data_IF_328923891665
#
_entry.id   IF_328923891665
#
_cell.length_a   1.000
_cell.length_b   1.000
_cell.length_c   1.000
_cell.angle_alpha   90.00
_cell.angle_beta   90.00
_cell.angle_gamma   90.00
#
_symmetry.space_group_name_H-M   'P 1'
#
loop_
_entity.id
_entity.type
_entity.pdbx_description
1 polymer ?
#
# COMPACT_ATOMS: atom_id res chain seq x y z
N UNK A 1 16.56 -2.33 20.05
CA UNK A 1 16.86 -1.09 19.95
C UNK A 1 16.81 -0.92 18.31
N UNK A 2 15.36 -0.23 18.08
CA UNK A 2 15.74 0.29 16.76
C UNK A 2 15.49 1.80 16.62
N UNK A 3 16.14 2.44 15.23
CA UNK A 3 15.92 3.73 15.14
C UNK A 3 15.13 4.15 14.13
N UNK A 4 14.46 5.27 13.89
CA UNK A 4 14.08 5.57 13.00
C UNK A 4 14.97 5.89 11.43
N UNK A 5 14.37 5.37 10.81
CA UNK A 5 15.21 5.50 9.39
C UNK A 5 14.41 6.57 8.18
N UNK A 6 13.25 6.39 8.56
CA UNK A 6 12.40 7.23 7.10
C UNK A 6 11.55 7.82 8.08
N UNK A 7 10.72 8.69 7.99
CA UNK A 7 9.54 9.35 8.37
C UNK A 7 9.35 10.59 7.31
N UNK A 8 7.64 10.12 6.39
CA UNK A 8 7.54 10.59 5.31
C UNK A 8 7.05 11.94 5.73
N UNK A 9 7.46 12.98 4.90
CA UNK A 9 7.25 14.31 4.61
C UNK A 9 6.22 14.32 2.79
N UNK A 10 5.49 13.96 3.13
CA UNK A 10 4.06 14.13 1.86
C UNK A 10 4.56 15.19 0.99
N UNK A 11 5.54 16.68 1.32
CA UNK A 11 5.30 17.62 0.98
C UNK A 11 7.07 18.08 -0.01
N UNK A 12 7.73 16.85 0.46
CA UNK A 12 9.62 16.57 0.19
C UNK A 12 9.68 16.12 -0.75
N UNK A 13 9.90 17.15 -2.18
CA UNK A 13 10.91 16.44 -3.50
C UNK A 13 11.59 15.50 -3.07
N UNK A 14 12.09 15.28 -2.28
CA UNK A 14 13.30 14.86 -1.77
C UNK A 14 13.31 13.36 -1.69
N UNK A 15 12.02 13.44 -0.91
CA UNK A 15 12.08 12.26 -0.52
C UNK A 15 11.04 11.57 -1.71
N UNK A 16 10.39 12.31 -2.22
CA UNK A 16 9.13 11.40 -3.24
C UNK A 16 9.44 12.19 -4.72
N UNK A 17 8.62 11.08 -5.93
CA UNK A 17 8.93 11.43 -7.25
C UNK A 17 6.91 11.32 -6.91
N UNK A 18 6.37 11.86 -7.78
CA UNK A 18 5.09 12.26 -7.89
C UNK A 18 4.70 12.04 -9.23
N UNK A 19 3.68 10.89 -9.39
CA UNK A 19 2.46 11.04 -10.82
C UNK A 19 3.54 9.89 -11.56
N UNK A 20 4.47 8.79 -11.28
CA UNK A 20 5.22 7.97 -11.94
C UNK A 20 5.41 6.67 -10.82
N UNK A 21 5.26 5.77 -11.58
CA UNK A 21 5.76 4.70 -10.90
C UNK A 21 6.11 3.61 -12.41
N UNK A 22 7.64 2.86 -11.73
CA UNK A 22 8.16 1.83 -13.00
C UNK A 22 7.16 0.27 -12.52
N UNK A 23 6.53 -0.06 -11.77
CA UNK A 23 5.19 -0.69 -11.47
C UNK A 23 4.19 -0.90 -12.62
N UNK A 24 4.02 0.53 -12.74
CA UNK A 24 2.94 0.59 -14.31
C UNK A 24 3.79 0.74 -15.91
N UNK A 25 3.08 -0.12 -16.63
CA UNK A 25 3.73 -0.33 -17.69
C UNK A 25 4.79 0.84 -18.30
N UNK A 26 5.58 0.17 -18.75
CA UNK A 26 7.02 1.47 -19.30
C UNK A 26 7.45 2.49 -18.42
N UNK A 27 6.62 2.79 -17.10
CA UNK A 27 7.08 3.48 -16.10
C UNK A 27 5.10 4.97 -16.41
N UNK A 28 4.94 4.26 -17.71
CA UNK A 28 3.52 5.59 -18.12
C UNK A 28 2.82 5.77 -16.87
N UNK A 29 1.90 6.81 -17.51
CA UNK A 29 0.88 7.15 -16.44
C UNK A 29 -0.43 6.48 -16.15
N UNK A 30 -0.72 5.31 -16.87
CA UNK A 30 -1.95 4.10 -16.87
C UNK A 30 -1.44 3.02 -16.74
N UNK A 31 -1.75 2.21 -15.96
CA UNK A 31 -2.46 1.05 -15.61
C UNK A 31 -3.54 0.14 -16.16
N UNK A 32 -3.96 0.00 -17.28
CA UNK A 32 -5.66 -0.20 -17.29
C UNK A 32 -5.78 -1.66 -17.51
N UNK A 33 -4.56 -2.86 -17.66
CA UNK A 33 -4.16 -3.99 -17.78
C UNK A 33 -4.82 -4.61 -16.60
N UNK A 34 -4.34 -3.77 -15.01
CA UNK A 34 -4.38 -4.01 -13.94
C UNK A 34 -5.81 -3.50 -13.42
N UNK A 35 -7.05 -3.53 -14.26
CA UNK A 35 -8.15 -3.11 -14.04
C UNK A 35 -8.25 -1.58 -13.41
N UNK A 36 -7.39 -0.54 -13.95
CA UNK A 36 -7.38 0.56 -13.45
C UNK A 36 -7.56 1.69 -14.30
N UNK A 37 -8.61 2.54 -13.92
CA UNK A 37 -8.63 3.88 -14.49
C UNK A 37 -7.69 4.75 -14.29
N UNK A 38 -7.13 4.35 -13.51
CA UNK A 38 -5.54 5.70 -13.36
C UNK A 38 -5.23 6.50 -14.24
N UNK A 39 -4.82 7.68 -14.19
CA UNK A 39 -3.93 8.53 -14.98
C UNK A 39 -3.01 9.21 -13.89
N UNK A 40 -2.01 8.79 -13.94
CA UNK A 40 -0.85 9.32 -12.59
C UNK A 40 -0.97 10.19 -12.88
N UNK A 41 -0.67 11.54 -12.21
CA UNK A 41 -0.50 13.54 -12.26
C UNK A 41 0.79 13.69 -11.74
N UNK A 42 1.86 14.38 -11.66
CA UNK A 42 2.70 14.65 -11.21
C UNK A 42 2.44 15.98 -10.23
N UNK A 43 0.91 16.22 -10.63
CA UNK A 43 0.31 17.70 -10.11
C UNK A 43 0.48 17.25 -8.45
N UNK A 44 0.94 17.68 -7.70
CA UNK A 44 1.17 18.50 -6.65
C UNK A 44 -0.21 18.00 -5.73
N UNK A 45 -1.47 18.84 -6.04
CA UNK A 45 -2.53 18.83 -5.41
C UNK A 45 -3.45 17.62 -5.37
N UNK A 46 -2.68 16.26 -5.90
CA UNK A 46 -2.92 15.07 -5.98
C UNK A 46 -2.87 14.20 -4.58
N UNK A 47 -1.38 14.33 -4.19
CA UNK A 47 -0.61 13.42 -3.04
C UNK A 47 -0.15 14.62 -1.84
N UNK A 48 -0.15 15.88 -2.00
CA UNK A 48 0.03 16.67 -1.18
C UNK A 48 -0.61 16.41 0.21
N UNK A 49 0.44 16.73 1.57
CA UNK A 49 0.58 16.57 3.06
C UNK A 49 -0.31 15.10 3.31
N UNK A 50 -0.23 14.20 2.44
CA UNK A 50 -0.52 13.01 2.92
C UNK A 50 -2.28 12.89 2.26
N UNK A 51 -2.61 13.52 1.85
CA UNK A 51 -4.22 13.56 1.22
C UNK A 51 -4.07 13.35 -0.53
N UNK A 52 -4.44 12.06 -0.73
CA UNK A 52 -3.96 11.07 -2.04
C UNK A 52 -5.81 11.22 -2.18
N UNK A 53 -5.48 11.68 -3.63
CA UNK A 53 -6.82 12.41 -4.54
C UNK A 53 -7.01 11.66 -5.92
N UNK A 54 -8.31 11.55 -6.00
CA UNK A 54 -8.07 10.86 -7.94
C UNK A 54 -9.63 11.89 -8.26
N UNK A 55 -9.55 12.51 -9.20
CA UNK A 55 -10.55 12.94 -10.07
C UNK A 55 -11.10 13.05 -11.15
N UNK A 56 -12.21 12.66 -11.60
CA UNK A 56 -12.52 12.03 -13.11
C UNK A 56 -11.82 12.80 -14.25
N UNK A 57 -11.88 12.63 -15.42
CA UNK A 57 -11.44 13.13 -16.18
C UNK A 57 -13.03 13.42 -17.64
N UNK A 58 -12.56 13.75 -18.55
CA UNK A 58 -13.41 13.69 -19.71
C UNK A 58 -13.72 12.70 -20.22
N UNK A 59 -12.45 12.11 -20.82
CA UNK A 59 -12.19 10.92 -21.41
C UNK A 59 -12.68 9.69 -20.27
N UNK A 60 -13.07 9.75 -19.17
CA UNK A 60 -13.43 8.81 -18.36
C UNK A 60 -12.20 7.61 -17.96
N UNK A 61 -11.07 8.57 -17.59
CA UNK A 61 -9.80 8.01 -16.93
C UNK A 61 -10.05 9.24 -15.65
N UNK A 62 -9.48 8.91 -14.79
CA UNK A 62 -8.98 9.74 -13.26
C UNK A 62 -7.80 9.97 -13.08
N UNK A 63 -7.48 11.55 -12.91
CA UNK A 63 -6.08 11.92 -12.55
C UNK A 63 -6.12 11.59 -11.20
N UNK A 64 -4.55 10.77 -10.90
CA UNK A 64 -4.66 10.39 -9.76
C UNK A 64 -3.33 10.81 -8.44
N UNK A 65 -3.59 10.17 -8.04
CA UNK A 65 -2.02 11.10 -6.98
C UNK A 65 -1.50 9.80 -6.41
N UNK A 66 0.03 9.84 -6.87
CA UNK A 66 1.15 8.83 -6.36
C UNK A 66 2.51 8.97 -6.43
N UNK A 67 2.81 8.60 -4.96
CA UNK A 67 4.32 8.92 -4.64
C UNK A 67 4.97 8.00 -5.10
N UNK A 68 6.64 7.62 -4.96
CA UNK A 68 7.43 6.66 -4.90
C UNK A 68 8.52 7.03 -4.18
N UNK A 69 9.29 6.64 -3.35
CA UNK A 69 10.48 6.78 -2.87
C UNK A 69 11.71 6.49 -4.25
N UNK A 70 10.97 5.98 -5.27
CA UNK A 70 11.88 5.61 -6.37
C UNK A 70 12.12 6.38 -7.40
N UNK A 71 13.96 6.66 -7.91
CA UNK A 71 14.12 7.95 -8.29
C UNK A 71 14.25 9.20 -7.68
N UNK A 72 13.95 9.25 -6.27
CA UNK A 72 14.14 10.19 -5.64
C UNK A 72 15.28 10.54 -5.22
N UNK A 73 15.67 12.20 -4.66
CA UNK A 73 16.98 12.03 -4.14
C UNK A 73 17.58 11.52 -3.08
N UNK A 74 16.58 11.19 -2.18
CA UNK A 74 16.94 9.97 -1.42
C UNK A 74 17.19 8.61 -1.47
N UNK A 75 16.35 8.31 -2.26
CA UNK A 75 16.16 7.30 -3.06
C UNK A 75 15.99 5.95 -1.67
N UNK A 76 15.20 6.43 -0.61
CA UNK A 76 14.82 5.80 0.22
C UNK A 76 14.32 4.05 0.19
N UNK A 77 15.07 2.93 0.39
CA UNK A 77 14.02 1.81 0.20
C UNK A 77 14.16 0.99 1.49
N UNK A 78 12.92 0.45 1.99
CA UNK A 78 12.52 -0.79 2.55
C UNK A 78 13.61 -1.58 2.66
N UNK A 79 13.89 -2.43 3.71
CA UNK A 79 14.55 -3.80 3.65
C UNK A 79 14.04 -4.54 4.45
N UNK A 80 14.78 -5.63 4.61
CA UNK A 80 14.03 -6.61 5.58
C UNK A 80 14.77 -6.59 7.07
N UNK A 81 13.82 -6.80 8.07
CA UNK A 81 13.71 -6.53 9.45
C UNK A 81 13.43 -5.14 9.32
N UNK A 82 13.05 -3.98 8.44
CA UNK A 82 12.40 -2.78 8.84
C UNK A 82 10.81 -3.27 9.32
N UNK A 83 10.17 -2.24 10.17
CA UNK A 83 9.08 -2.18 10.78
C UNK A 83 8.86 -0.72 10.08
N UNK A 84 7.59 -0.96 9.33
CA UNK A 84 7.04 0.11 8.80
C UNK A 84 5.43 0.71 9.92
N UNK A 85 5.23 1.85 10.17
CA UNK A 85 3.96 1.92 10.77
C UNK A 85 3.37 2.97 9.88
N UNK A 86 2.38 2.95 9.86
CA UNK A 86 1.14 4.24 9.05
C UNK A 86 0.08 4.19 9.91
N UNK A 87 -0.71 5.87 9.82
CA UNK A 87 -1.89 5.90 9.98
C UNK A 87 -2.41 6.52 9.01
N UNK A 88 -3.55 5.75 8.89
CA UNK A 88 -4.77 5.95 7.49
C UNK A 88 -6.00 6.38 7.97
N UNK A 89 -6.58 7.23 6.77
CA UNK A 89 -8.37 7.42 6.94
C UNK A 89 -8.65 6.69 5.74
N UNK A 90 -9.08 5.72 5.69
CA UNK A 90 -9.96 5.41 4.50
C UNK A 90 -10.85 6.01 3.67
N UNK A 91 -10.95 6.02 2.56
CA UNK A 91 -11.81 6.62 1.39
C UNK A 91 -13.23 6.22 1.54
N UNK A 92 -14.21 6.56 1.62
CA UNK A 92 -15.77 6.41 1.49
C UNK A 92 -16.23 6.14 -0.05
N UNK A 93 -15.78 6.31 -0.83
CA UNK A 93 -16.36 5.97 -2.51
C UNK A 93 -16.13 4.67 -3.28
N UNK A 94 -17.15 4.53 -3.05
CA UNK A 94 -17.16 2.89 -3.92
C UNK A 94 -15.87 3.26 -5.40
N UNK A 95 -15.45 2.29 -5.48
CA UNK A 95 -14.22 2.25 -6.80
C UNK A 95 -13.02 3.17 -6.58
N UNK A 96 -12.98 3.61 -4.98
CA UNK A 96 -11.27 4.12 -4.35
C UNK A 96 -10.62 2.71 -4.33
N UNK A 97 -9.25 2.35 -4.54
CA UNK A 97 -8.18 2.04 -4.74
C UNK A 97 -7.08 2.41 -3.74
N UNK A 98 -7.25 2.84 -2.57
CA UNK A 98 -5.91 2.94 -1.64
C UNK A 98 -4.91 2.27 -1.51
N UNK A 99 -3.98 2.28 -1.39
CA UNK A 99 -2.19 1.17 -1.32
C UNK A 99 -1.04 2.02 -0.41
N UNK A 100 -0.69 1.32 0.21
CA UNK A 100 0.99 1.70 0.99
C UNK A 100 1.37 -0.08 0.38
N UNK A 101 2.58 0.12 -0.49
CA UNK A 101 3.11 -0.91 -1.24
C UNK A 101 4.65 -0.78 -1.37
N UNK A 102 5.30 -1.91 -1.80
CA UNK A 102 6.63 -1.78 -2.13
C UNK A 102 7.13 -2.24 -3.47
N UNK A 103 8.00 -1.90 -3.91
CA UNK A 103 8.13 -2.49 -5.63
C UNK A 103 9.88 -2.38 -6.15
N UNK A 104 10.28 -3.01 -6.63
CA UNK A 104 11.86 -2.71 -7.20
C UNK A 104 11.70 -4.24 -8.17
N UNK A 105 12.55 -3.40 -9.40
CA UNK A 105 13.17 -4.15 -10.41
C UNK A 105 12.03 -4.79 -10.97
N UNK A 106 10.61 -4.71 -11.30
CA UNK A 106 9.70 -5.74 -11.88
C UNK A 106 9.03 -6.86 -11.16
N UNK A 107 8.75 -6.52 -9.66
CA UNK A 107 9.01 -7.04 -8.68
C UNK A 107 9.29 -6.90 -7.06
N UNK A 108 9.43 -7.39 -6.09
CA UNK A 108 9.85 -7.41 -4.70
C UNK A 108 8.81 -6.40 -4.12
N UNK A 109 7.49 -7.04 -4.08
CA UNK A 109 6.19 -6.48 -3.67
C UNK A 109 5.66 -6.42 -3.07
N UNK A 110 5.65 -5.97 -1.87
CA UNK A 110 4.78 -6.64 -0.73
C UNK A 110 3.80 -5.70 -0.34
N UNK A 111 2.42 -5.56 -0.07
CA UNK A 111 1.10 -4.72 0.05
C UNK A 111 1.25 -4.51 1.55
N UNK A 112 1.00 -3.03 1.90
CA UNK A 112 0.98 -2.94 3.30
C UNK A 112 0.24 -2.86 3.67
N UNK A 113 -0.99 -2.77 2.88
CA UNK A 113 -2.66 -2.42 2.85
C UNK A 113 -3.02 -2.22 1.47
N UNK A 114 -4.13 -2.95 0.88
CA UNK A 114 -5.09 -2.55 0.14
C UNK A 114 -6.62 -2.43 0.44
N UNK A 115 -7.26 -1.56 0.12
CA UNK A 115 -9.19 -1.75 0.87
C UNK A 115 -9.79 -1.38 -0.32
N UNK A 116 -10.69 -1.48 -0.25
CA UNK A 116 -12.19 -1.51 -1.58
C UNK A 116 -13.19 -1.11 -0.49
N UNK A 117 -13.80 0.00 -0.34
CA UNK A 117 -15.24 0.36 0.12
C UNK A 117 -16.18 -0.51 -0.16
N UNK A 118 -16.53 -1.32 -1.04
CA UNK A 118 -17.90 -2.42 -1.24
C UNK A 118 -17.26 -3.33 -0.88
N UNK A 119 -15.76 -3.62 -0.18
CA UNK A 119 -15.75 -4.78 0.96
C UNK A 119 -15.30 -4.54 2.57
N UNK A 120 -16.04 -3.53 3.13
CA UNK A 120 -15.97 -2.34 4.32
C UNK A 120 -15.08 -3.03 5.02
N UNK A 121 -14.97 -4.06 6.15
CA UNK A 121 -14.74 -4.73 6.64
C UNK A 121 -13.09 -5.32 6.51
N UNK A 122 -12.99 -5.74 4.80
CA UNK A 122 -11.61 -6.16 4.44
C UNK A 122 -10.75 -5.45 4.08
N UNK A 123 -9.40 -5.79 4.74
CA UNK A 123 -8.08 -5.85 4.24
C UNK A 123 -7.69 -6.48 3.24
N UNK A 124 -7.12 -6.60 2.37
CA UNK A 124 -6.23 -7.05 1.54
C UNK A 124 -4.28 -6.80 1.51
N UNK A 125 -4.00 -7.46 2.11
CA UNK A 125 -2.49 -8.08 2.66
C UNK A 125 -1.71 -9.19 1.68
N UNK A 126 -0.77 -8.63 0.98
CA UNK A 126 -0.17 -9.59 -0.22
C UNK A 126 1.86 -9.59 0.44
N UNK A 127 2.10 -10.77 0.00
CA UNK A 127 3.39 -10.58 -0.22
C UNK A 127 3.78 -11.14 -1.86
N UNK A 128 4.05 -10.54 -2.50
CA UNK A 128 4.06 -11.29 -3.63
C UNK A 128 5.71 -12.01 -4.17
N UNK A 129 6.58 -11.23 -3.24
CA UNK A 129 7.69 -11.69 -3.17
C UNK A 129 7.89 -13.29 -2.97
N UNK A 130 7.02 -13.92 -1.84
CA UNK A 130 7.07 -15.03 -2.05
C UNK A 130 5.96 -16.14 -1.08
N UNK A 131 5.06 -15.27 -2.42
CA UNK A 131 3.09 -15.65 -2.51
C UNK A 131 3.01 -16.17 -1.46
N UNK A 132 2.73 -15.17 -0.37
CA UNK A 132 1.79 -14.83 0.68
C UNK A 132 0.53 -13.75 0.59
N UNK A 133 -0.33 -14.40 0.79
CA UNK A 133 -1.47 -13.32 0.58
C UNK A 133 -2.67 -13.51 1.84
N UNK A 134 -3.76 -12.61 1.79
CA UNK A 134 -4.66 -12.68 2.69
C UNK A 134 -5.48 -11.46 2.99
N UNK A 135 -6.53 -12.16 2.92
CA UNK A 135 -8.08 -10.70 3.27
C UNK A 135 -8.65 -11.05 4.60
N UNK A 136 -7.88 -9.97 5.66
CA UNK A 136 -8.52 -9.97 6.98
C UNK A 136 -9.61 -8.98 7.28
N UNK A 137 -10.79 -9.85 7.65
CA UNK A 137 -11.84 -8.86 8.16
C UNK A 137 -11.96 -8.38 9.90
N UNK A 138 -11.74 -7.12 9.39
CA UNK A 138 -11.65 -6.44 11.20
C UNK A 138 -13.18 -5.45 11.13
N UNK A 139 -13.55 -5.20 12.14
CA UNK A 139 -15.20 -4.50 12.58
C UNK A 139 -14.23 -3.31 12.48
N UNK A 140 -13.48 -2.91 13.07
CA UNK A 140 -12.89 -1.15 12.72
C UNK A 140 -12.29 -0.38 11.42
N UNK A 141 -12.30 -1.97 10.28
CA UNK A 141 -12.19 -1.83 9.07
C UNK A 141 -13.57 -1.36 8.22
N UNK A 142 -13.73 -0.01 8.47
CA UNK A 142 -14.67 0.70 7.34
C UNK A 142 -14.59 2.18 6.56
N UNK A 143 -15.59 2.26 5.67
CA UNK A 143 -15.18 4.19 4.95
C UNK A 143 -15.24 4.16 5.90
N UNK A 144 -14.56 5.83 5.66
CA UNK A 144 -14.09 6.60 6.61
C UNK A 144 -13.14 6.27 8.21
N UNK A 145 -13.43 5.13 8.24
CA UNK A 145 -12.51 4.98 9.31
C UNK A 145 -10.68 5.20 9.43
N UNK A 146 -10.37 5.71 10.53
CA UNK A 146 -8.67 5.69 10.89
C UNK A 146 -8.44 4.42 11.21
N UNK A 147 -7.60 4.09 10.98
CA UNK A 147 -6.76 2.51 11.60
C UNK A 147 -5.45 3.27 11.58
N UNK A 148 -4.60 2.26 12.64
CA UNK A 148 -2.93 2.06 12.75
C UNK A 148 -2.54 0.88 12.10
N UNK A 149 -1.89 0.50 10.97
CA UNK A 149 -0.86 -0.24 10.49
C UNK A 149 0.51 -0.14 10.53
N UNK A 150 0.89 -1.92 11.18
CA UNK A 150 1.94 -1.51 10.74
C UNK A 150 2.49 -3.13 10.01
N UNK A 151 3.86 -3.30 9.72
CA UNK A 151 4.42 -3.97 8.81
C UNK A 151 5.78 -4.56 9.28
N UNK A 152 5.97 -5.96 9.52
CA UNK A 152 7.68 -6.14 9.66
C UNK A 152 7.77 -6.89 8.68
N UNK A 153 8.74 -6.35 7.46
CA UNK A 153 9.30 -7.14 6.73
C UNK A 153 10.64 -8.26 6.64
N UNK A 154 10.03 -9.10 7.75
CA UNK A 154 11.05 -10.08 8.33
C UNK A 154 11.65 -11.32 7.05
N UNK A 155 12.43 -11.84 7.23
CA UNK A 155 13.36 -12.99 6.28
C UNK A 155 12.65 -14.08 6.01
N UNK A 156 11.85 -14.73 7.31
CA UNK A 156 10.84 -15.93 7.13
C UNK A 156 9.64 -15.30 7.28
N UNK A 157 9.26 -14.38 7.75
CA UNK A 157 7.51 -13.56 7.42
C UNK A 157 7.83 -12.90 7.52
N UNK A 158 6.48 -11.93 6.96
CA UNK A 158 5.68 -10.78 6.85
C UNK A 158 5.32 -11.12 8.09
N UNK A 159 5.05 -9.57 8.66
CA UNK A 159 3.69 -9.39 10.15
C UNK A 159 3.09 -8.72 9.67
N UNK A 160 1.75 -8.16 9.69
CA UNK A 160 0.97 -7.42 9.79
C UNK A 160 0.18 -7.07 11.25
N UNK A 161 0.10 -6.10 11.99
CA UNK A 161 -0.23 -5.27 12.76
C UNK A 161 -1.48 -4.60 12.48
N UNK A 162 -2.49 -4.52 12.99
CA UNK A 162 -3.81 -3.52 12.97
C UNK A 162 -3.86 -3.02 14.34
N UNK A 163 -3.95 -1.67 14.59
CA UNK A 163 -4.36 -1.19 16.13
C UNK A 163 -3.32 -1.99 17.24
N UNK A 164 -1.96 -2.45 16.97
CA UNK A 164 -0.99 -3.11 17.38
C UNK A 164 -1.35 -4.52 17.73
N UNK A 165 -2.73 -4.67 17.19
CA UNK A 165 -2.62 -6.24 17.04
C UNK A 165 -2.19 -7.09 16.10
N UNK A 166 -1.33 -8.24 16.34
CA UNK A 166 -1.08 -8.92 15.03
C UNK A 166 -2.64 -9.81 14.51
N UNK A 167 -2.15 -9.59 13.01
CA UNK A 167 -4.02 -9.48 12.20
C UNK A 167 -3.60 -10.78 11.31
N UNK A 168 -2.18 -10.72 10.80
CA UNK A 168 -1.52 -11.95 10.29
C UNK A 168 0.15 -12.15 9.97
N UNK A 169 -0.18 -13.40 9.81
CA UNK A 169 1.89 -13.61 9.35
C UNK A 169 2.02 -14.42 7.96
N UNK A 170 2.76 -14.09 7.45
CA UNK A 170 2.46 -15.32 5.86
C UNK A 170 3.46 -16.73 6.10
N UNK A 171 3.84 -16.61 7.59
CA UNK A 171 5.48 -17.52 7.10
C UNK A 171 6.48 -17.80 6.32
N UNK A 172 6.13 -16.81 5.10
CA UNK A 172 7.50 -16.98 4.03
C UNK A 172 8.52 -16.01 4.04
N UNK A 173 7.65 -14.73 4.41
CA UNK A 173 9.01 -13.72 4.47
C UNK A 173 9.71 -12.89 2.93
N UNK A 174 10.04 -12.02 3.64
CA UNK A 174 11.06 -11.56 2.18
C UNK A 174 12.81 -11.65 1.65
N UNK A 175 12.67 -12.58 2.81
CA UNK A 175 14.26 -13.08 2.45
C UNK A 175 15.61 -12.06 3.34
N UNK A 176 16.74 -12.51 2.91
CA UNK A 176 17.95 -11.88 3.14
C UNK A 176 18.43 -11.00 2.03
N UNK A 177 18.33 -9.81 2.11
CA UNK A 177 19.24 -9.08 1.40
C UNK A 177 17.86 -8.08 0.46
N UNK A 178 16.79 -8.53 0.80
CA UNK A 178 15.71 -7.92 -0.09
C UNK A 178 15.71 -5.93 0.35
N UNK A 179 15.50 -5.49 -0.40
CA UNK A 179 14.91 -4.06 -0.43
C UNK A 179 13.62 -3.87 -1.65
N UNK A 180 13.29 -2.74 -1.47
CA UNK A 180 12.46 -2.27 -2.23
C UNK A 180 11.78 -0.68 -1.99
N UNK A 181 11.04 0.17 -2.83
CA UNK A 181 11.31 0.97 -2.84
C UNK A 181 9.36 1.05 -2.13
N UNK A 182 8.80 2.67 -1.43
CA UNK A 182 8.13 2.76 -0.85
C UNK A 182 6.76 3.00 -2.16
N UNK A 183 5.64 2.93 -2.28
CA UNK A 183 5.07 3.79 -2.86
C UNK A 183 3.41 3.93 -2.28
N UNK A 184 2.92 5.13 -2.45
CA UNK A 184 1.58 5.27 -1.48
C UNK A 184 0.82 6.39 -2.69
N UNK A 185 -0.50 5.16 -2.96
CA UNK A 185 -1.20 5.72 -4.28
C UNK A 185 -2.77 5.94 -3.58
N UNK A 186 -3.51 6.05 -4.77
CA UNK A 186 -5.17 6.07 -4.69
C UNK A 186 -5.42 5.82 -6.20
N UNK A 187 -5.58 4.02 -6.15
CA UNK A 187 -6.18 4.02 -8.00
C UNK A 187 -7.52 4.32 -7.94
N UNK A 188 -7.87 3.52 -9.19
CA UNK A 188 -9.41 3.59 -9.13
C UNK A 188 -10.02 2.12 -9.61
N UNK A 189 -10.68 1.81 -9.26
CA UNK A 189 -11.07 0.52 -9.62
C UNK A 189 -11.78 0.84 -11.33
N UNK A 190 -12.09 -0.26 -12.45
CA UNK A 190 -12.46 -0.34 -13.50
C UNK A 190 -14.07 -1.26 -13.92
N UNK A 191 -13.83 -1.48 -12.79
CA UNK A 191 -15.06 -2.68 -12.67
C UNK A 191 -15.39 -3.65 -12.69
N UNK A 192 -14.08 -4.77 -12.70
CA UNK A 192 -13.80 -5.95 -12.93
C UNK A 192 -13.91 -7.15 -11.71
N UNK A 193 -13.14 -6.50 -10.74
CA UNK A 193 -13.10 -7.36 -10.18
C UNK A 193 -13.95 -6.45 -8.20
N UNK A 194 -13.46 -5.05 -8.56
CA UNK A 194 -14.43 -3.97 -7.74
C UNK A 194 -15.01 -3.36 -8.37
N UNK A 195 -16.84 -3.02 -8.22
CA UNK A 195 -17.31 -1.60 -8.73
C UNK A 195 -16.21 -0.86 -9.28
N UNK A 196 -16.75 -0.31 -10.50
CA UNK A 196 -16.50 1.30 -10.91
C UNK A 196 -16.72 2.25 -9.92
N UNK A 197 -16.16 3.94 -10.15
CA UNK A 197 -17.01 3.89 -9.57
C UNK A 197 -18.19 5.11 -10.03
N UNK A 198 -19.04 5.36 -9.24
CA UNK A 198 -20.77 5.91 -9.11
C UNK A 198 -20.51 6.99 -10.35
N UNK A 199 -21.52 7.41 -11.37
CA UNK A 199 -21.34 8.48 -12.45
C UNK A 199 -20.97 9.61 -12.11
N UNK A 200 -21.80 9.88 -10.56
CA UNK A 200 -22.22 10.91 -9.65
C UNK A 200 -20.74 11.58 -9.02
N UNK A 201 -20.11 10.09 -9.13
CA UNK A 201 -18.58 10.98 -8.20
C UNK A 201 -17.89 11.22 -8.81
N UNK A 202 -17.49 12.39 -8.83
CA UNK A 202 -16.26 13.35 -9.39
C UNK A 202 -15.22 13.54 -9.22
N UNK A 203 -14.64 12.75 -7.63
CA UNK A 203 -13.96 13.51 -6.83
C UNK A 203 -13.81 12.06 -5.55
N UNK A 204 -12.51 11.34 -5.51
CA UNK A 204 -12.26 10.89 -4.09
C UNK A 204 -11.53 10.81 -3.70
N UNK A 205 -10.80 10.75 -2.06
CA UNK A 205 -9.81 10.92 -1.33
C UNK A 205 -9.41 9.73 -0.20
N UNK A 206 -8.50 9.24 0.28
CA UNK A 206 -8.01 9.07 1.78
C UNK A 206 -7.11 9.66 1.92
N UNK A 207 -6.37 9.88 3.49
CA UNK A 207 -5.57 10.09 4.10
C UNK A 207 -4.09 9.39 4.45
N UNK A 208 -2.83 9.52 4.44
CA UNK A 208 -2.05 8.86 5.03
C UNK A 208 -1.42 10.13 6.55
N UNK A 209 -1.55 10.11 7.19
CA UNK A 209 -1.36 10.88 8.48
C UNK A 209 0.22 11.22 8.66
N UNK A 210 0.10 9.26 8.95
CA UNK A 210 1.74 9.07 9.72
C UNK A 210 2.40 8.13 8.73
N UNK A 211 3.47 7.97 8.35
CA UNK A 211 4.33 7.03 7.84
C UNK A 211 5.64 7.01 8.30
N UNK A 212 6.27 6.05 8.91
CA UNK A 212 7.73 6.14 9.45
C UNK A 212 7.93 4.69 9.34
N UNK A 213 9.28 4.43 8.92
CA UNK A 213 10.10 3.67 9.08
C UNK A 213 11.20 3.18 10.40
N UNK A 214 11.28 2.12 10.85
CA UNK A 214 12.07 1.87 12.03
C UNK A 214 13.15 0.48 11.62
N UNK A 215 13.94 0.47 11.50
CA UNK A 215 15.29 -0.45 11.65
C UNK A 215 16.34 -1.20 13.09
N UNK A 216 15.99 -1.81 13.20
CA UNK A 216 16.97 -2.26 14.68
C UNK A 216 17.79 -2.36 14.34
N UNK A 217 18.81 -1.79 15.18
CA UNK A 217 20.20 -1.63 15.55
C UNK A 217 20.92 -2.41 16.09
N UNK A 218 22.20 -2.82 15.00
CA UNK A 218 22.63 -4.30 15.19
C UNK A 218 22.44 -5.35 14.41
N UNK A 219 21.96 -5.27 12.78
CA UNK A 219 21.94 -5.78 11.80
C UNK A 219 20.61 -6.80 12.50
N UNK A 220 19.83 -7.96 11.60
CA UNK A 220 19.45 -8.96 11.81
C UNK A 220 19.24 -9.26 13.30
N UNK A 221 18.29 -9.03 13.98
CA UNK A 221 17.80 -9.93 14.61
C UNK A 221 17.97 -11.42 14.23
N UNK A 222 18.73 -12.64 14.19
CA UNK A 222 18.24 -13.30 14.35
C UNK A 222 17.22 -14.43 14.70
N UNK A 223 16.32 -15.10 14.12
CA UNK A 223 15.33 -16.21 14.62
C UNK A 223 14.10 -15.97 15.49
N UNK A 224 13.90 -14.77 15.18
CA UNK A 224 13.08 -14.50 15.76
C UNK A 224 11.40 -14.00 15.47
N UNK A 225 11.91 -14.46 13.76
CA UNK A 225 10.60 -14.71 12.77
C UNK A 225 9.19 -15.07 13.52
N UNK A 226 7.96 -14.76 13.61
CA UNK A 226 7.09 -15.55 14.53
C UNK A 226 6.55 -16.96 13.38
N UNK A 227 6.49 -18.03 14.72
CA UNK A 227 6.05 -19.08 13.91
C UNK A 227 4.68 -19.56 12.98
N UNK A 228 4.95 -19.83 11.73
CA UNK A 228 3.95 -19.92 11.15
C UNK A 228 2.22 -20.17 11.14
N UNK A 229 1.85 -19.06 11.19
CA UNK A 229 0.29 -18.90 11.51
C UNK A 229 -0.31 -19.50 10.83
N UNK A 230 -0.97 -20.88 10.81
CA UNK A 230 -2.34 -21.45 10.29
C UNK A 230 -3.30 -19.92 10.42
N UNK A 231 -3.98 -19.06 9.54
CA UNK A 231 -4.76 -18.13 9.59
C UNK A 231 -5.74 -18.48 8.43
N UNK A 232 -7.04 -18.45 8.99
CA UNK A 232 -8.03 -18.95 7.44
C UNK A 232 -8.27 -18.04 6.61
N UNK A 233 -7.26 -18.55 5.24
CA UNK A 233 -7.71 -17.51 4.15
C UNK A 233 -9.04 -17.34 3.49
N UNK A 234 -9.54 -16.42 3.98
CA UNK A 234 -10.67 -15.84 3.49
C UNK A 234 -10.68 -14.79 2.47
N UNK A 235 -10.30 -15.49 0.98
CA UNK A 235 -10.94 -15.46 0.18
C UNK A 235 -12.02 -14.08 -0.65
N UNK A 236 -12.17 -13.74 -1.44
CA UNK A 236 -13.07 -13.29 -2.11
C UNK A 236 -14.35 -14.66 -1.97
N UNK A 237 -15.62 -14.57 -1.26
CA UNK A 237 -16.54 -15.73 -1.78
C UNK A 237 -16.42 -15.99 -2.81
N UNK A 238 -16.21 -17.33 -3.31
CA UNK A 238 -16.25 -17.85 -4.41
C UNK A 238 -18.23 -17.57 -4.89
N UNK A 239 -17.99 -16.67 -6.04
CA UNK A 239 -19.80 -16.16 -7.07
C UNK A 239 -19.86 -18.00 -7.33
N UNK A 240 -20.74 -18.94 -6.33
CA UNK A 240 -21.86 -19.62 -7.04
C UNK A 240 -22.84 -19.14 -8.31
#
# INVERSE_FOLDING_TARGET
MSAVVFSADFSSERQWVAGRSWAYPDGGPTNQGDNKLDHLTADSAYSRLGTFRARRRADGLWDAGLLTTEGSAEGFMVRTGDHLETTVRLPTELGAWPAIWTWRDGGNEVDVFEYHPDNPDLLELTNHVRRGQSYVRREGVRPGAVIDLGVTFGRRSVVWTLDGERIFADGRGVGSGWQAYLIVNLSVCAGRYHPAPEPETVEMSYEVRRLLVTRPLGGYLTDDDPPEVDWPVHGPAEEG
#
